data_IF_739027690964
#
_entry.id   IF_739027690964
#
_cell.length_a   1.000
_cell.length_b   1.000
_cell.length_c   1.000
_cell.angle_alpha   90.00
_cell.angle_beta   90.00
_cell.angle_gamma   90.00
#
_symmetry.space_group_name_H-M   'P 1'
#
loop_
_entity.id
_entity.type
_entity.pdbx_description
1 polymer ?
#
# COMPACT_ATOMS: atom_id res chain seq x y z
N UNK A 1 14.28 -13.08 1.23
CA UNK A 1 13.99 -11.94 -0.10
C UNK A 1 13.24 -11.10 0.15
N UNK A 2 14.04 -9.76 -0.28
CA UNK A 2 13.59 -9.09 -0.03
C UNK A 2 12.87 -8.21 -1.35
N UNK A 3 11.58 -7.89 -1.14
CA UNK A 3 10.81 -7.17 -2.64
C UNK A 3 10.72 -5.22 -2.70
N UNK A 4 11.32 -5.37 -3.38
CA UNK A 4 11.43 -3.45 -3.22
C UNK A 4 10.24 -3.52 -4.07
N UNK A 5 9.39 -1.99 -3.18
CA UNK A 5 8.82 -1.54 -3.96
C UNK A 5 8.93 -0.31 -4.58
N UNK A 6 7.86 0.19 -5.53
CA UNK A 6 8.33 0.79 -7.04
C UNK A 6 8.18 2.55 -6.16
N UNK A 7 9.15 3.08 -7.58
CA UNK A 7 9.24 4.22 -7.11
C UNK A 7 7.72 5.36 -7.62
N UNK A 8 7.40 6.28 -6.34
CA UNK A 8 6.68 6.89 -6.54
C UNK A 8 6.94 7.99 -8.29
N UNK A 9 5.97 7.74 -9.25
CA UNK A 9 5.82 7.85 -10.67
C UNK A 9 5.63 9.49 -10.82
N UNK A 10 5.24 10.34 -8.96
CA UNK A 10 4.77 11.78 -8.93
C UNK A 10 5.65 12.12 -8.52
N UNK A 11 6.26 11.93 -7.42
CA UNK A 11 7.50 12.46 -6.67
C UNK A 11 8.61 11.69 -6.88
N UNK A 12 9.05 10.61 -7.25
CA UNK A 12 9.65 10.15 -6.98
C UNK A 12 10.47 9.14 -6.08
N UNK A 13 9.61 9.00 -4.93
CA UNK A 13 10.18 9.03 -3.86
C UNK A 13 10.39 7.32 -3.64
N UNK A 14 10.94 7.03 -3.26
CA UNK A 14 11.23 5.55 -2.74
C UNK A 14 10.60 4.90 -1.68
N UNK A 15 10.07 6.16 -0.91
CA UNK A 15 9.14 5.58 0.36
C UNK A 15 7.97 5.76 0.07
N UNK A 16 7.82 4.34 -0.30
CA UNK A 16 6.25 4.20 -0.94
C UNK A 16 5.75 2.25 -0.36
N UNK A 17 4.78 2.32 0.60
CA UNK A 17 4.20 1.11 0.97
C UNK A 17 2.77 0.34 -0.33
N UNK A 18 2.59 -0.94 0.48
CA UNK A 18 1.99 -1.57 -0.80
C UNK A 18 0.41 -1.51 0.09
N UNK A 19 -0.66 -1.31 -0.82
CA UNK A 19 -2.16 -0.82 -0.09
C UNK A 19 -2.74 -2.29 0.37
N UNK A 20 -3.20 -2.44 1.58
CA UNK A 20 -3.77 -3.30 2.36
C UNK A 20 -5.25 -3.44 1.78
N UNK A 21 -5.57 -4.39 1.38
CA UNK A 21 -7.10 -3.80 1.14
C UNK A 21 -8.11 -5.51 1.78
N UNK A 22 -9.23 -5.07 2.23
CA UNK A 22 -9.90 -6.00 2.72
C UNK A 22 -9.87 -5.83 4.47
N UNK A 23 -10.35 -6.75 5.34
CA UNK A 23 -10.15 -7.14 7.01
C UNK A 23 -9.07 -7.87 7.13
N UNK A 24 -7.72 -7.27 7.87
CA UNK A 24 -6.28 -8.08 8.53
C UNK A 24 -6.98 -9.28 9.06
N UNK A 25 -6.60 -10.63 9.42
CA UNK A 25 -6.65 -11.94 10.50
C UNK A 25 -5.93 -11.12 11.38
N UNK A 26 -5.02 -10.70 11.60
CA UNK A 26 -4.30 -9.98 12.53
C UNK A 26 -4.09 -8.75 12.65
N UNK A 27 -5.21 -8.14 13.88
CA UNK A 27 -5.14 -6.68 13.84
C UNK A 27 -4.02 -6.09 14.46
N UNK A 28 -2.96 -6.99 15.61
CA UNK A 28 -1.86 -6.29 15.79
C UNK A 28 -0.74 -5.96 15.10
N UNK A 29 -0.83 -6.94 14.34
CA UNK A 29 0.36 -6.67 13.15
C UNK A 29 -0.13 -6.16 12.32
N UNK A 30 -1.55 -5.72 11.89
CA UNK A 30 -1.36 -4.82 10.89
C UNK A 30 -1.86 -3.33 11.34
N UNK A 31 -1.86 -3.06 12.51
CA UNK A 31 -1.74 -1.68 13.21
C UNK A 31 -0.20 -1.39 13.17
N UNK A 32 0.58 -2.68 13.75
CA UNK A 32 1.67 -1.86 13.33
C UNK A 32 2.48 -1.77 12.04
N UNK A 33 2.17 -2.46 11.55
CA UNK A 33 2.91 -1.79 10.15
C UNK A 33 2.43 -0.72 9.30
N UNK A 34 0.82 -0.53 9.79
CA UNK A 34 0.55 1.01 9.38
C UNK A 34 1.25 1.90 9.78
N UNK A 35 1.55 2.10 11.44
CA UNK A 35 2.30 2.64 12.23
C UNK A 35 3.62 2.84 11.29
N UNK A 36 4.03 1.89 10.95
CA UNK A 36 5.83 2.01 10.60
C UNK A 36 5.43 2.70 9.15
N UNK A 37 4.36 2.37 8.62
CA UNK A 37 4.42 3.30 7.11
C UNK A 37 4.72 1.74 6.22
N UNK A 38 4.96 0.66 6.60
CA UNK A 38 4.90 -1.02 6.17
C UNK A 38 3.93 -1.06 4.57
N UNK A 39 2.75 -0.70 5.02
CA UNK A 39 1.48 -0.82 4.46
C UNK A 39 0.76 0.39 4.25
N UNK A 40 -0.28 0.62 3.93
CA UNK A 40 -1.47 1.82 4.11
C UNK A 40 -3.17 0.91 3.86
N UNK A 41 -3.86 1.22 4.86
CA UNK A 41 -5.02 1.26 4.86
C UNK A 41 -6.04 1.47 3.78
N UNK A 42 -6.34 0.12 2.91
CA UNK A 42 -6.95 0.28 1.95
C UNK A 42 -8.27 0.46 1.82
N UNK A 43 -9.30 -0.36 2.75
CA UNK A 43 -10.60 0.03 3.06
C UNK A 43 -11.02 -1.64 2.99
N UNK A 44 -12.71 -1.51 3.39
CA UNK A 44 -13.12 -2.90 3.05
C UNK A 44 -13.74 -3.80 1.61
N UNK A 45 -14.00 -2.12 1.05
CA UNK A 45 -14.82 -1.68 -0.24
C UNK A 45 -13.68 -1.97 -1.56
N UNK A 46 -13.72 -3.09 -2.34
CA UNK A 46 -13.52 -3.60 -3.36
C UNK A 46 -13.76 -3.23 -4.35
N UNK A 47 -13.08 -2.48 -5.74
CA UNK A 47 -13.57 -1.83 -7.17
C UNK A 47 -12.65 -2.64 -7.79
N UNK A 48 -12.88 -2.16 -9.20
CA UNK A 48 -12.21 -2.52 -10.21
C UNK A 48 -10.76 -2.10 -10.56
N UNK A 49 -10.82 -0.85 -9.78
CA UNK A 49 -10.30 0.04 -10.32
C UNK A 49 -8.96 0.04 -8.84
N UNK A 50 -9.27 -0.80 -8.10
CA UNK A 50 -8.30 -0.63 -6.70
C UNK A 50 -6.70 -0.41 -6.80
N UNK A 51 -6.20 0.65 -6.12
CA UNK A 51 -4.59 0.80 -6.66
C UNK A 51 -3.75 -0.29 -5.16
N UNK A 52 -2.68 -0.31 -6.23
CA UNK A 52 -1.66 -1.23 -5.14
C UNK A 52 -0.75 -0.71 -4.19
N UNK A 53 -0.22 0.55 -4.49
CA UNK A 53 0.80 1.15 -4.11
C UNK A 53 0.54 2.47 -3.23
N UNK A 54 1.06 3.21 -2.58
CA UNK A 54 0.70 4.02 -2.10
C UNK A 54 1.91 5.00 -1.60
N UNK A 55 2.53 6.50 -2.07
CA UNK A 55 3.73 7.03 -1.46
C UNK A 55 3.34 7.86 -0.62
N UNK A 56 4.17 7.16 0.63
CA UNK A 56 4.64 8.17 2.42
C UNK A 56 4.66 9.23 2.12
N UNK A 57 4.98 9.77 0.88
CA UNK A 57 5.64 11.05 1.26
C UNK A 57 4.56 12.31 0.43
N UNK A 58 3.96 11.94 -0.72
CA UNK A 58 2.66 12.90 -1.36
C UNK A 58 1.69 12.11 -1.40
N UNK A 59 1.39 11.01 -0.73
CA UNK A 59 0.23 10.02 -0.84
C UNK A 59 -0.39 9.50 -1.98
N UNK A 60 0.12 9.76 -3.21
CA UNK A 60 0.08 9.07 -4.53
C UNK A 60 -0.58 7.96 -4.52
N UNK A 61 -1.45 7.45 -5.44
CA UNK A 61 -1.74 6.13 -5.41
C UNK A 61 -1.95 5.51 -6.79
N UNK A 62 -1.12 4.40 -6.73
CA UNK A 62 -1.65 3.98 -8.55
C UNK A 62 -0.59 2.24 -8.56
N UNK A 63 -0.97 1.85 -9.51
CA UNK A 63 -0.95 -0.10 -9.60
C UNK A 63 -2.61 -0.03 -9.51
N UNK A 64 -2.26 -1.67 -9.76
CA UNK A 64 -3.49 -2.34 -10.01
C UNK A 64 -3.78 -3.13 -9.22
N UNK A 65 -4.40 -3.32 -8.25
CA UNK A 65 -4.21 -4.73 -6.84
C UNK A 65 -4.16 -6.27 -7.87
N UNK A 66 -5.28 -6.08 -8.91
CA UNK A 66 -4.76 -7.31 -9.21
C UNK A 66 -3.40 -7.92 -10.86
N UNK A 67 -2.78 -7.11 -10.36
CA UNK A 67 -1.37 -7.29 -10.92
C UNK A 67 -0.70 -8.10 -10.01
N UNK A 68 0.51 -9.15 -10.30
CA UNK A 68 1.15 -9.53 -9.60
C UNK A 68 2.24 -9.61 -10.33
#
# INVERSE_FOLDING_TARGET
MQKKNPICPSCNSKNTCIIFWGFPSDMEWYLDAVAKKEIAPGGCTLTDNDPKWECNDCSNRWGNRDET
#
